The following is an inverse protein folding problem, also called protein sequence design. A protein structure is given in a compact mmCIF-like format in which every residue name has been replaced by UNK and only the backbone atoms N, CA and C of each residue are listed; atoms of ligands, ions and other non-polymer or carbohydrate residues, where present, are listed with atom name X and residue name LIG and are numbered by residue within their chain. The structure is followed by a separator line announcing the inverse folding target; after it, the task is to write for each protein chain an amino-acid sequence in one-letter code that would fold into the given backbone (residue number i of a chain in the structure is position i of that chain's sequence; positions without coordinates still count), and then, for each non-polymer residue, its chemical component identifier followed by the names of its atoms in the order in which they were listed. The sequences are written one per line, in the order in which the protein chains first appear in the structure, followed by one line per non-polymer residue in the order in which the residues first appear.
data_IF_328613296574
#
_entry.id   IF_328613296574
#
_cell.length_a   1.000
_cell.length_b   1.000
_cell.length_c   1.000
_cell.angle_alpha   90.00
_cell.angle_beta   90.00
_cell.angle_gamma   90.00
#
_symmetry.space_group_name_H-M   'P 1'
#
loop_
_entity.id
_entity.type
_entity.pdbx_description
1 polymer ?
#
# COMPACT_ATOMS: atom_id res chain seq x y z
N UNK A 1 34.78 15.08 0.78
CA UNK A 1 34.18 16.06 0.18
C UNK A 1 32.69 15.94 -0.04
N UNK A 2 31.94 17.26 0.45
CA UNK A 2 30.57 17.38 0.19
C UNK A 2 29.78 17.34 -0.86
N UNK A 3 29.05 16.77 -0.94
CA UNK A 3 28.09 17.10 -2.45
C UNK A 3 26.77 16.00 -1.58
N UNK A 4 25.87 16.85 -1.86
CA UNK A 4 24.24 17.40 -2.36
C UNK A 4 23.46 16.80 -1.48
N UNK A 5 23.21 17.85 -0.20
CA UNK A 5 21.75 17.73 0.07
C UNK A 5 20.58 18.42 -0.33
N UNK A 6 20.85 18.82 -1.57
CA UNK A 6 20.52 19.96 -2.47
C UNK A 6 18.92 19.61 -3.66
N UNK A 7 19.45 17.74 -3.93
CA UNK A 7 18.75 17.26 -5.21
C UNK A 7 17.16 16.43 -4.96
N UNK A 8 17.25 16.10 -3.59
CA UNK A 8 15.81 15.71 -2.75
C UNK A 8 14.97 16.94 -2.76
N UNK A 9 15.41 18.03 -2.39
CA UNK A 9 14.53 19.26 -2.43
C UNK A 9 14.14 19.80 -3.31
N UNK A 10 14.28 19.71 -4.56
CA UNK A 10 13.43 19.83 -6.23
C UNK A 10 12.56 18.89 -6.04
N UNK A 11 12.72 17.86 -6.10
CA UNK A 11 11.40 16.93 -5.87
C UNK A 11 10.25 17.43 -5.08
N UNK A 12 10.74 17.70 -4.02
CA UNK A 12 9.06 18.18 -3.08
C UNK A 12 9.22 19.65 -3.31
N UNK A 13 9.81 20.50 -3.86
CA UNK A 13 9.41 21.69 -3.92
C UNK A 13 9.08 22.15 -5.22
N UNK A 14 9.31 21.34 -6.31
CA UNK A 14 8.45 21.81 -7.55
C UNK A 14 7.24 21.41 -7.23
N UNK A 15 6.50 19.97 -6.47
CA UNK A 15 5.24 19.46 -6.13
C UNK A 15 4.66 20.54 -5.20
N UNK A 16 5.29 21.24 -3.89
CA UNK A 16 4.94 22.04 -3.29
C UNK A 16 4.52 23.65 -3.85
N UNK A 17 5.59 23.73 -5.05
CA UNK A 17 4.91 25.18 -5.98
C UNK A 17 4.29 24.61 -6.73
N UNK A 18 3.91 23.51 -7.47
CA UNK A 18 2.46 23.21 -7.66
C UNK A 18 1.33 23.22 -6.98
N UNK A 19 1.47 22.72 -5.76
CA UNK A 19 0.43 22.69 -4.85
C UNK A 19 -0.38 24.56 -4.69
N UNK A 20 1.29 25.58 -4.87
CA UNK A 20 0.98 26.84 -4.28
C UNK A 20 -0.02 27.82 -5.63
N UNK A 21 0.12 26.61 -6.55
CA UNK A 21 -0.70 27.99 -7.54
C UNK A 21 -1.98 27.13 -7.86
N UNK A 22 -2.38 26.30 -6.98
CA UNK A 22 -4.43 25.85 -7.07
C UNK A 22 -4.72 26.69 -5.95
N UNK A 23 -5.59 27.53 -6.65
CA UNK A 23 -6.58 28.60 -5.72
C UNK A 23 -7.83 27.90 -5.44
N UNK A 24 -7.96 27.16 -4.80
CA UNK A 24 -9.59 26.65 -4.47
C UNK A 24 -9.58 25.41 -3.35
N UNK A 25 -8.42 25.87 -2.00
CA UNK A 25 -8.39 24.90 -1.10
C UNK A 25 -9.47 25.00 0.07
N UNK A 26 -10.51 23.76 -0.19
CA UNK A 26 -11.46 23.64 0.80
C UNK A 26 -11.10 22.68 1.73
N UNK A 27 -11.89 23.02 2.92
CA UNK A 27 -11.36 21.84 4.18
C UNK A 27 -11.95 20.77 3.97
N UNK A 28 -11.89 19.70 4.63
CA UNK A 28 -11.98 18.18 4.23
C UNK A 28 -12.13 17.17 5.60
N UNK A 29 -12.50 16.02 5.71
CA UNK A 29 -12.03 15.13 6.84
C UNK A 29 -11.78 13.99 6.23
N UNK A 30 -10.94 13.17 6.91
CA UNK A 30 -10.57 11.93 6.69
C UNK A 30 -11.61 10.91 7.78
N UNK A 31 -11.87 10.23 7.10
CA UNK A 31 -12.27 8.77 7.70
C UNK A 31 -11.04 7.93 7.85
N UNK A 32 -10.25 7.27 8.14
CA UNK A 32 -9.45 6.53 8.50
C UNK A 32 -9.93 5.11 9.05
N UNK A 33 -10.17 4.20 8.11
CA UNK A 33 -10.83 2.60 8.38
C UNK A 33 -9.28 1.93 9.05
N UNK A 34 -9.28 1.37 10.10
CA UNK A 34 -8.33 0.21 10.70
C UNK A 34 -8.96 -0.93 11.62
N UNK A 35 -7.96 -1.64 11.63
CA UNK A 35 -8.35 -3.17 12.72
C UNK A 35 -7.34 -3.36 13.71
N UNK A 36 -7.54 -2.97 14.90
CA UNK A 36 -7.15 -3.62 15.70
C UNK A 36 -7.12 -4.29 16.22
N UNK A 37 -7.51 -5.64 15.54
CA UNK A 37 -7.71 -7.06 16.46
C UNK A 37 -7.03 -7.94 17.05
N UNK A 38 -6.78 -8.53 17.60
CA UNK A 38 -5.90 -9.39 18.80
C UNK A 38 -5.05 -10.39 18.00
N UNK A 39 -5.38 -10.53 16.78
CA UNK A 39 -4.40 -11.38 15.63
C UNK A 39 -2.84 -10.32 15.32
N UNK A 40 -2.68 -8.68 15.52
CA UNK A 40 -1.97 -8.47 15.19
C UNK A 40 -0.51 -8.74 16.25
N UNK A 41 0.49 -8.85 15.35
CA UNK A 41 1.82 -10.00 16.11
C UNK A 41 2.22 -8.10 16.42
N UNK A 42 2.88 -7.77 17.26
CA UNK A 42 3.37 -6.17 18.26
C UNK A 42 3.91 -5.37 17.26
N UNK A 43 5.06 -6.07 15.87
CA UNK A 43 5.31 -5.41 15.07
C UNK A 43 4.34 -4.82 14.18
N UNK A 44 3.36 -5.64 13.66
CA UNK A 44 2.34 -4.46 12.49
C UNK A 44 1.63 -3.48 13.48
N UNK A 45 1.30 -3.65 15.17
CA UNK A 45 0.81 -3.06 15.96
C UNK A 45 1.53 -1.66 16.21
N UNK A 46 2.98 -1.67 16.24
CA UNK A 46 4.35 -0.97 16.72
C UNK A 46 4.03 0.08 15.11
N UNK A 47 3.80 -0.64 13.87
CA UNK A 47 4.07 -0.21 12.52
C UNK A 47 2.74 0.90 12.57
N UNK A 48 1.24 0.78 12.45
CA UNK A 48 0.08 1.53 12.77
C UNK A 48 0.14 2.10 13.85
N UNK A 49 0.63 2.44 15.07
CA UNK A 49 1.01 3.52 15.97
C UNK A 49 1.72 4.62 15.34
N UNK A 50 2.98 3.98 14.69
CA UNK A 50 3.75 5.12 13.99
C UNK A 50 3.13 5.78 12.88
N UNK A 51 2.12 5.00 12.33
CA UNK A 51 1.58 5.88 11.17
C UNK A 51 0.32 6.14 11.34
N UNK A 52 -0.45 6.56 12.74
CA UNK A 52 -1.17 7.13 13.55
C UNK A 52 -0.43 8.21 13.57
N UNK A 53 0.28 8.68 14.42
CA UNK A 53 1.25 9.71 14.86
C UNK A 53 1.70 10.40 13.61
N UNK A 54 1.69 9.80 12.38
CA UNK A 54 2.55 10.53 11.45
C UNK A 54 1.64 11.20 10.50
N UNK A 55 0.08 10.39 10.78
CA UNK A 55 -1.21 11.06 10.09
C UNK A 55 -1.03 12.14 10.82
N UNK A 56 -1.33 12.26 12.44
CA UNK A 56 -1.67 13.21 13.05
C UNK A 56 -0.58 14.39 13.10
N UNK A 57 0.49 14.68 12.68
CA UNK A 57 0.72 15.38 13.14
C UNK A 57 0.84 15.75 11.41
N UNK A 58 0.58 15.58 10.47
CA UNK A 58 0.12 15.84 8.92
C UNK A 58 -0.73 16.24 8.84
N UNK A 59 -2.33 15.90 9.07
CA UNK A 59 -3.36 16.89 9.32
C UNK A 59 -3.65 18.07 9.70
N UNK A 60 -2.51 17.94 10.86
CA UNK A 60 -2.83 19.39 11.90
C UNK A 60 -1.94 20.08 11.02
N UNK A 61 -0.99 19.64 10.67
CA UNK A 61 0.10 20.82 9.57
C UNK A 61 -1.15 21.05 8.29
N UNK A 62 -1.67 20.22 8.04
CA UNK A 62 -2.33 20.63 6.37
C UNK A 62 -3.81 20.99 7.01
N UNK A 63 -4.34 21.48 8.43
CA UNK A 63 -5.42 22.23 8.59
C UNK A 63 -6.32 21.47 8.06
N UNK A 64 -6.79 19.98 7.89
CA UNK A 64 -7.43 18.67 7.59
C UNK A 64 -8.21 17.93 8.97
N UNK A 65 -9.33 17.32 9.09
CA UNK A 65 -9.31 16.72 10.14
C UNK A 65 -8.88 14.87 9.91
N UNK A 66 -8.87 14.19 10.92
CA UNK A 66 -8.69 12.66 10.94
C UNK A 66 -10.19 12.11 11.53
N UNK A 67 -10.73 10.70 11.29
CA UNK A 67 -11.47 10.27 12.36
C UNK A 67 -10.57 9.07 12.00
N UNK A 68 -10.55 8.39 13.28
CA UNK A 68 -10.17 6.49 13.25
C UNK A 68 -11.38 6.09 13.32
N UNK A 69 -11.51 4.82 13.03
CA UNK A 69 -12.34 4.62 12.89
C UNK A 69 -12.23 2.67 12.64
N UNK A 70 -12.42 1.82 13.82
CA UNK A 70 -11.77 0.13 13.73
C UNK A 70 -13.90 -0.15 12.55
N UNK A 71 -12.84 -1.06 12.12
CA UNK A 71 -13.96 -2.19 10.83
C UNK A 71 -14.85 -3.00 11.99
N UNK A 72 -14.42 -3.37 13.04
CA UNK A 72 -15.15 -4.47 13.87
C UNK A 72 -16.60 -3.62 14.42
N UNK A 73 -16.70 -2.33 14.73
CA UNK A 73 -17.55 -1.80 15.27
C UNK A 73 -18.46 -0.86 14.81
N UNK A 74 -18.58 -1.03 13.30
CA UNK A 74 -18.85 0.51 12.74
C UNK A 74 -20.29 -0.10 11.54
N UNK A 75 -20.84 1.21 11.77
CA UNK A 75 -22.14 0.96 10.27
C UNK A 75 -22.56 2.55 10.04
N UNK A 76 -23.20 2.71 8.84
CA UNK A 76 -23.89 3.65 8.17
C UNK A 76 -25.14 3.71 8.39
N UNK A 77 -25.14 4.88 8.97
CA UNK A 77 -26.87 5.23 9.46
C UNK A 77 -27.11 7.05 8.11
N UNK A 78 -28.71 6.49 7.80
CA UNK A 78 -28.86 7.62 7.01
C UNK A 78 -29.93 8.51 8.01
N UNK A 79 -30.07 10.21 8.12
CA UNK A 79 -31.34 11.02 8.95
C UNK A 79 -31.47 12.01 8.34
N UNK A 80 -32.66 12.33 8.05
CA UNK A 80 -33.13 13.91 7.24
C UNK A 80 -31.47 14.47 6.22
N UNK A 81 -31.85 13.16 4.98
CA UNK A 81 -30.78 13.04 4.10
C UNK A 81 -29.32 13.67 4.73
N UNK A 82 -28.96 13.03 5.52
CA UNK A 82 -27.70 13.66 6.39
C UNK A 82 -27.01 11.86 6.74
N UNK A 83 -25.85 11.50 6.26
CA UNK A 83 -24.77 10.21 6.54
C UNK A 83 -24.40 10.23 7.60
N UNK A 84 -24.03 8.95 8.30
CA UNK A 84 -23.44 9.07 9.50
C UNK A 84 -22.71 8.28 9.25
N UNK A 85 -21.26 8.22 9.85
CA UNK A 85 -20.75 6.97 10.11
C UNK A 85 -20.81 6.83 12.01
N UNK A 86 -21.78 5.93 12.37
CA UNK A 86 -21.32 5.20 13.75
C UNK A 86 -20.34 4.20 14.31
N UNK A 87 -19.73 4.37 15.55
CA UNK A 87 -18.42 3.64 15.52
C UNK A 87 -18.74 3.81 17.30
N UNK A 88 -17.69 2.54 17.56
CA UNK A 88 -17.34 2.64 19.27
C UNK A 88 -15.98 2.99 19.18
N UNK A 89 -16.09 4.08 20.75
CA UNK A 89 -15.08 4.64 21.09
C UNK A 89 -13.84 3.96 20.61
N UNK A 90 -13.00 4.37 20.77
CA UNK A 90 -11.36 3.87 21.12
C UNK A 90 -11.15 4.75 22.71
N UNK A 91 -10.42 4.08 23.02
CA UNK A 91 -8.97 4.21 23.97
C UNK A 91 -7.94 4.81 23.52
N UNK A 92 -7.03 5.49 24.44
CA UNK A 92 -5.89 6.77 24.37
C UNK A 92 -4.82 5.82 23.21
N UNK A 93 -4.68 4.15 23.28
CA UNK A 93 -4.06 3.35 22.54
C UNK A 93 -4.62 2.70 21.31
N UNK A 94 -5.93 3.53 20.51
CA UNK A 94 -6.55 3.20 20.06
C UNK A 94 -6.88 1.71 19.64
N UNK A 95 -7.61 0.99 20.85
CA UNK A 95 -8.08 -0.03 20.72
C UNK A 95 -9.99 -0.03 21.15
N UNK A 96 -10.49 -0.06 20.44
CA UNK A 96 -12.51 0.11 20.63
C UNK A 96 -12.87 -0.50 22.01
N UNK A 97 -13.43 0.30 22.83
CA UNK A 97 -13.85 0.12 24.10
C UNK A 97 -15.03 -1.15 24.12
N UNK A 98 -14.68 -2.10 24.41
CA UNK A 98 -16.17 -2.76 24.60
C UNK A 98 -16.93 -2.45 25.43
N UNK A 99 -18.74 -2.83 24.59
CA UNK A 99 -19.51 -2.44 25.35
C UNK A 99 -19.17 -3.07 26.82
N UNK A 100 -19.38 -2.85 28.18
CA UNK A 100 -19.42 -3.69 29.42
C UNK A 100 -21.29 -4.04 29.45
N UNK A 101 -21.33 -4.88 29.97
CA UNK A 101 -22.18 -5.18 31.16
C UNK A 101 -23.05 -4.35 31.71
N UNK A 102 -23.61 -4.30 31.52
CA UNK A 102 -24.61 -3.24 32.98
C UNK A 102 -25.06 -4.16 33.30
N UNK A 103 -25.68 -4.13 34.84
CA UNK A 103 -26.93 -4.53 35.95
C UNK A 103 -28.02 -4.88 34.90
N UNK A 104 -28.23 -3.92 33.76
CA UNK A 104 -29.74 -3.90 33.00
C UNK A 104 -29.54 -4.66 32.11
N UNK A 105 -28.50 -4.94 31.58
CA UNK A 105 -28.00 -5.86 29.95
C UNK A 105 -26.75 -5.20 29.00
N UNK A 106 -26.81 -5.55 28.05
CA UNK A 106 -25.74 -5.12 27.66
C UNK A 106 -25.99 -3.96 26.96
N UNK A 107 -25.31 -2.52 27.10
CA UNK A 107 -25.17 -0.75 27.09
C UNK A 107 -24.43 -0.66 26.09
N UNK A 108 -24.44 -1.25 24.93
CA UNK A 108 -23.60 -0.73 23.70
C UNK A 108 -23.23 1.10 23.76
N UNK A 109 -22.23 1.21 23.99
CA UNK A 109 -22.07 2.61 24.04
C UNK A 109 -21.39 3.18 22.43
N UNK A 110 -21.81 4.01 21.49
CA UNK A 110 -21.04 4.16 20.34
C UNK A 110 -20.45 5.62 20.46
N UNK A 111 -19.34 6.06 19.87
CA UNK A 111 -19.02 7.16 19.86
C UNK A 111 -19.90 8.33 19.30
N UNK A 112 -20.15 9.57 19.28
CA UNK A 112 -20.57 10.28 18.79
C UNK A 112 -20.53 9.89 17.22
N UNK A 113 -21.98 10.11 16.60
CA UNK A 113 -21.56 9.89 15.00
C UNK A 113 -21.21 11.15 14.35
N UNK A 114 -20.39 10.58 13.13
CA UNK A 114 -19.51 11.55 12.33
C UNK A 114 -20.37 11.73 11.00
N UNK A 115 -20.71 13.14 11.08
CA UNK A 115 -21.85 13.40 9.31
C UNK A 115 -20.69 13.22 8.32
N UNK A 116 -20.79 12.64 7.31
CA UNK A 116 -20.03 12.47 6.16
C UNK A 116 -20.65 13.50 4.90
N UNK A 117 -20.12 13.54 4.11
CA UNK A 117 -20.87 14.13 3.01
C UNK A 117 -19.38 13.86 1.64
N UNK A 118 -20.17 13.54 0.79
CA UNK A 118 -19.28 13.20 -0.52
C UNK A 118 -18.01 14.43 -0.53
N UNK A 119 -18.92 15.82 -0.56
CA UNK A 119 -18.15 17.28 -0.89
C UNK A 119 -16.48 16.91 0.03
N UNK A 120 -16.90 16.83 1.22
CA UNK A 120 -15.68 16.86 1.95
C UNK A 120 -15.36 15.64 2.96
N UNK A 121 -15.65 14.46 2.57
CA UNK A 121 -15.13 12.99 3.01
C UNK A 121 -14.35 12.63 2.36
N UNK A 122 -13.20 12.42 2.63
CA UNK A 122 -12.04 11.53 2.08
C UNK A 122 -12.01 10.32 2.97
N UNK A 123 -12.60 9.07 1.94
CA UNK A 123 -11.90 7.48 2.94
C UNK A 123 -10.41 7.45 2.40
N UNK A 124 -10.15 6.74 3.67
CA UNK A 124 -8.95 6.07 3.92
C UNK A 124 -8.78 4.77 4.47
N UNK A 125 -8.26 3.62 4.40
CA UNK A 125 -8.64 2.52 4.69
C UNK A 125 -7.29 1.77 4.87
N UNK A 126 -7.19 1.22 6.16
CA UNK A 126 -6.05 0.48 6.13
C UNK A 126 -6.25 -0.98 6.38
N UNK A 127 -5.38 -1.72 6.10
CA UNK A 127 -4.94 -3.44 6.83
C UNK A 127 -6.32 -4.06 6.34
N UNK A 128 -7.06 -4.24 5.67
CA UNK A 128 -7.84 -4.32 4.89
C UNK A 128 -7.94 -6.27 4.72
N UNK A 129 -8.67 -6.88 6.18
CA UNK A 129 -8.34 -8.58 6.27
C UNK A 129 -8.89 -8.98 4.71
N UNK A 130 -8.20 -10.13 4.12
CA UNK A 130 -8.77 -10.19 3.49
C UNK A 130 -9.58 -11.72 3.52
N UNK A 131 -9.70 -12.04 4.75
CA UNK A 131 -10.87 -12.68 5.36
C UNK A 131 -12.51 -12.12 5.87
N UNK A 132 -12.32 -11.13 6.46
CA UNK A 132 -13.01 -10.33 6.44
C UNK A 132 -14.19 -9.89 5.43
N UNK A 133 -14.64 -10.71 4.80
CA UNK A 133 -15.16 -10.21 3.36
C UNK A 133 -16.24 -8.71 3.68
N UNK A 134 -16.80 -9.05 4.56
CA UNK A 134 -18.08 -7.57 5.64
C UNK A 134 -17.88 -6.87 5.78
N UNK A 135 -16.52 -6.59 5.95
CA UNK A 135 -16.01 -5.17 6.47
C UNK A 135 -15.85 -4.35 5.10
N UNK A 136 -15.19 -5.12 3.77
CA UNK A 136 -15.38 -4.82 2.73
C UNK A 136 -16.47 -3.81 1.57
N UNK A 137 -17.62 -4.49 2.69
CA UNK A 137 -19.29 -4.07 2.08
C UNK A 137 -19.18 -2.71 2.65
N UNK A 138 -18.56 -2.81 3.52
CA UNK A 138 -18.83 -1.12 4.07
C UNK A 138 -18.08 0.05 3.44
N UNK A 139 -17.41 -0.17 3.17
CA UNK A 139 -15.93 0.08 1.85
C UNK A 139 -16.67 0.20 0.23
N UNK A 140 -17.28 -0.83 -0.25
CA UNK A 140 -18.50 -0.82 -1.22
C UNK A 140 -19.53 -0.20 -1.37
N UNK A 141 -20.18 -0.22 0.05
CA UNK A 141 -21.42 0.62 -0.03
C UNK A 141 -20.81 2.32 -0.12
N UNK A 142 -20.04 2.60 0.59
CA UNK A 142 -19.00 3.79 0.53
C UNK A 142 -18.78 4.40 -0.90
N UNK A 143 -17.74 3.42 -1.69
CA UNK A 143 -17.31 3.71 -2.77
C UNK A 143 -18.92 3.77 -3.78
N UNK A 144 -19.75 2.79 -3.99
CA UNK A 144 -21.37 3.07 -4.57
C UNK A 144 -21.50 4.08 -4.44
N UNK A 145 -21.98 4.99 -3.05
CA UNK A 145 -22.46 6.24 -2.95
C UNK A 145 -21.64 7.25 -3.12
N UNK A 146 -20.71 7.06 -3.85
CA UNK A 146 -19.69 8.33 -4.72
C UNK A 146 -19.06 8.84 -3.72
N UNK A 147 -18.72 8.47 -2.26
CA UNK A 147 -17.27 8.80 -1.27
C UNK A 147 -15.84 8.76 -2.46
N UNK A 148 -15.21 9.88 -2.59
CA UNK A 148 -13.57 9.03 -2.53
C UNK A 148 -13.23 8.14 -1.66
N UNK A 149 -12.77 7.24 -2.05
CA UNK A 149 -11.73 5.86 -1.59
C UNK A 149 -10.25 6.39 -1.87
N UNK A 150 -9.42 6.63 -1.13
CA UNK A 150 -7.72 6.73 -1.59
C UNK A 150 -7.09 5.13 -1.01
N UNK A 151 -7.44 3.98 -1.88
CA UNK A 151 -7.41 4.18 -3.07
C UNK A 151 -8.81 3.24 -3.60
N UNK A 152 -9.13 3.39 -4.57
CA UNK A 152 -10.15 2.62 -4.81
C UNK A 152 -10.09 1.09 -4.53
N UNK A 153 -11.55 0.36 -4.72
CA UNK A 153 -11.37 -0.74 -4.16
C UNK A 153 -10.98 -1.81 -5.38
N UNK A 154 -11.20 -1.00 -6.75
CA UNK A 154 -10.86 -1.78 -7.91
C UNK A 154 -9.36 -1.96 -7.69
N UNK A 155 -8.36 -1.14 -7.39
CA UNK A 155 -6.79 -0.66 -7.19
C UNK A 155 -6.51 -1.58 -6.42
N UNK A 156 -7.05 -1.86 -4.78
CA UNK A 156 -6.87 -2.29 -3.93
C UNK A 156 -6.74 -4.08 -3.95
N UNK A 157 -7.81 -4.80 -4.39
CA UNK A 157 -7.90 -5.54 -5.18
C UNK A 157 -6.76 -6.07 -6.10
N UNK A 158 -6.89 -5.38 -6.93
CA UNK A 158 -5.76 -5.55 -8.41
C UNK A 158 -4.10 -5.89 -7.10
N UNK A 159 -3.60 -4.94 -6.40
CA UNK A 159 -2.64 -4.60 -5.64
C UNK A 159 -2.53 -5.59 -4.97
N UNK A 160 -3.86 -6.43 -3.82
CA UNK A 160 -3.70 -7.22 -3.03
C UNK A 160 -3.41 -8.48 -3.51
N UNK A 161 -3.24 -8.93 -5.15
CA UNK A 161 -3.14 -10.20 -5.90
C UNK A 161 -1.70 -10.01 -6.54
N UNK A 162 -0.35 -10.49 -5.89
CA UNK A 162 0.82 -10.25 -6.82
C UNK A 162 0.28 -10.59 -8.57
N UNK A 163 -0.38 -11.42 -8.82
CA UNK A 163 -0.37 -12.22 -9.85
C UNK A 163 -1.62 -11.33 -10.91
N UNK A 164 -2.14 -10.82 -10.24
CA UNK A 164 -3.16 -9.55 -10.86
C UNK A 164 -2.58 -8.31 -10.96
N UNK A 165 -2.02 -8.11 -10.07
CA UNK A 165 -0.71 -6.74 -10.25
C UNK A 165 0.42 -7.42 -11.47
N UNK A 166 1.05 -8.41 -11.33
CA UNK A 166 1.69 -8.75 -12.63
C UNK A 166 1.02 -9.00 -14.27
N UNK A 167 -0.27 -9.07 -14.24
CA UNK A 167 -0.48 -8.99 -15.45
C UNK A 167 -1.59 -8.05 -15.97
N UNK A 168 -1.64 -7.15 -14.78
CA UNK A 168 -1.64 -5.53 -15.34
C UNK A 168 -0.37 -4.87 -15.32
N UNK A 169 0.58 -4.77 -15.29
CA UNK A 169 1.89 -4.34 -15.39
C UNK A 169 2.32 -4.85 -16.73
N UNK A 170 2.26 -6.35 -16.91
CA UNK A 170 2.59 -6.57 -18.67
C UNK A 170 1.68 -6.23 -19.74
N UNK A 171 0.46 -6.34 -19.05
CA UNK A 171 -0.63 -5.79 -20.32
C UNK A 171 0.18 -4.27 -20.66
N UNK A 172 0.22 -3.19 -19.50
CA UNK A 172 0.57 -2.28 -19.46
C UNK A 172 1.87 -2.02 -20.18
N UNK A 173 2.84 -3.01 -21.11
CA UNK A 173 3.82 -3.21 -21.41
C UNK A 173 4.74 -2.93 -20.27
N UNK A 174 4.72 -2.81 -19.54
CA UNK A 174 5.81 -2.73 -18.30
C UNK A 174 6.63 -3.78 -18.25
N UNK A 175 8.33 -3.75 -17.59
CA UNK A 175 9.27 -5.30 -17.61
C UNK A 175 8.78 -5.15 -16.14
N UNK A 176 8.65 -6.30 -15.70
CA UNK A 176 8.82 -7.33 -14.67
C UNK A 176 9.57 -8.57 -14.84
N UNK A 177 9.84 -8.91 -13.21
CA UNK A 177 10.09 -10.40 -13.52
C UNK A 177 9.71 -11.97 -13.48
N UNK A 178 9.93 -12.11 -14.55
CA UNK A 178 9.07 -13.50 -15.13
C UNK A 178 8.31 -14.23 -13.98
N UNK A 179 7.06 -14.84 -14.23
CA UNK A 179 6.21 -14.75 -13.29
C UNK A 179 5.09 -16.27 -13.79
N UNK A 180 5.49 -17.57 -12.75
CA UNK A 180 4.00 -18.33 -13.76
C UNK A 180 3.38 -18.81 -12.10
N UNK A 181 2.21 -19.13 -12.21
CA UNK A 181 0.99 -19.54 -11.11
C UNK A 181 1.39 -20.82 -11.30
N UNK A 182 1.64 -21.25 -9.64
CA UNK A 182 1.68 -23.03 -9.16
C UNK A 182 -0.10 -23.32 -8.55
N UNK A 183 -0.65 -23.89 -9.43
CA UNK A 183 -2.01 -24.96 -8.93
C UNK A 183 -2.34 -25.76 -8.24
N UNK A 184 -1.32 -26.46 -8.32
CA UNK A 184 -0.99 -28.17 -7.73
C UNK A 184 -0.04 -28.49 -6.62
N UNK A 185 0.45 -28.97 -5.91
CA UNK A 185 1.84 -28.90 -5.33
C UNK A 185 2.25 -30.15 -6.72
N UNK A 186 2.12 -31.00 -7.22
CA UNK A 186 2.53 -31.69 -8.47
C UNK A 186 2.87 -30.74 -9.64
N UNK A 187 2.95 -29.88 -9.50
CA UNK A 187 2.83 -28.60 -10.97
C UNK A 187 4.02 -27.90 -10.63
N UNK A 188 4.97 -28.27 -10.15
CA UNK A 188 5.95 -27.54 -9.77
C UNK A 188 7.56 -27.96 -11.40
N UNK A 189 7.29 -28.53 -11.97
CA UNK A 189 8.16 -28.89 -13.20
C UNK A 189 7.45 -28.64 -14.52
N UNK A 190 6.06 -28.08 -14.08
CA UNK A 190 4.93 -27.64 -15.81
C UNK A 190 5.59 -25.88 -15.37
N UNK A 191 5.67 -25.82 -13.98
CA UNK A 191 5.29 -24.12 -13.67
C UNK A 191 6.97 -23.53 -13.77
N UNK A 192 7.97 -24.37 -13.80
CA UNK A 192 9.70 -24.16 -13.69
C UNK A 192 9.68 -24.09 -15.84
N UNK A 193 9.33 -25.42 -16.15
CA UNK A 193 9.72 -25.16 -17.79
C UNK A 193 8.96 -23.80 -18.61
N UNK A 194 7.60 -23.51 -17.72
CA UNK A 194 6.96 -22.11 -18.11
C UNK A 194 7.41 -21.06 -18.28
N UNK A 195 8.39 -20.86 -16.79
CA UNK A 195 8.99 -19.40 -16.53
C UNK A 195 10.28 -19.21 -17.31
N UNK A 196 10.59 -20.16 -17.97
CA UNK A 196 12.04 -20.27 -19.34
C UNK A 196 12.98 -19.30 -18.68
N UNK A 197 13.40 -19.82 -17.25
CA UNK A 197 14.47 -18.89 -16.51
C UNK A 197 15.26 -20.35 -15.72
N UNK A 198 16.51 -20.22 -15.36
CA UNK A 198 17.26 -21.01 -14.57
C UNK A 198 17.32 -20.47 -13.08
N UNK A 199 17.63 -21.45 -12.20
CA UNK A 199 18.29 -21.40 -11.04
C UNK A 199 18.89 -20.38 -10.54
N UNK A 200 19.20 -19.85 -9.40
CA UNK A 200 17.93 -19.69 -8.32
C UNK A 200 16.45 -18.81 -9.35
N UNK A 201 15.99 -19.27 -8.52
CA UNK A 201 14.13 -18.95 -8.48
C UNK A 201 13.65 -17.93 -7.42
N UNK A 202 12.47 -17.54 -7.48
CA UNK A 202 11.90 -16.70 -6.02
C UNK A 202 10.48 -17.21 -5.99
N UNK A 203 10.14 -18.46 -5.09
CA UNK A 203 8.72 -18.69 -5.00
C UNK A 203 8.19 -17.87 -3.89
N UNK A 204 7.00 -17.73 -4.19
CA UNK A 204 6.31 -17.15 -2.90
C UNK A 204 5.01 -17.05 -3.01
N UNK A 205 3.83 -16.74 -1.88
CA UNK A 205 2.23 -16.34 -2.23
C UNK A 205 2.22 -15.24 -2.50
N UNK A 206 0.72 -16.20 -3.28
CA UNK A 206 0.15 -14.65 -4.60
C UNK A 206 -0.43 -13.83 -3.70
N UNK A 207 -1.24 -14.08 -2.58
CA UNK A 207 -1.84 -12.80 -1.76
C UNK A 207 -1.04 -13.45 -0.59
N UNK A 208 -0.87 -12.38 0.35
CA UNK A 208 -0.51 -12.33 1.63
C UNK A 208 0.97 -10.80 2.14
N UNK A 209 1.47 -11.09 3.25
CA UNK A 209 1.96 -10.25 4.12
C UNK A 209 2.75 -9.46 3.17
N UNK A 210 2.75 -8.37 3.63
CA UNK A 210 3.47 -6.96 3.27
C UNK A 210 4.53 -6.88 3.58
N UNK A 211 5.00 -7.70 4.78
CA UNK A 211 6.68 -7.93 5.12
C UNK A 211 7.94 -8.48 4.41
N UNK A 212 7.74 -8.89 3.11
CA UNK A 212 7.91 -10.09 2.72
C UNK A 212 8.34 -11.59 3.46
N UNK A 213 7.21 -11.82 4.49
CA UNK A 213 7.16 -13.11 4.70
C UNK A 213 6.48 -14.25 3.59
N UNK A 214 7.02 -15.14 3.16
CA UNK A 214 6.72 -16.12 2.62
C UNK A 214 7.39 -15.52 1.27
N UNK A 215 8.19 -15.36 1.26
CA UNK A 215 9.14 -15.26 -0.34
C UNK A 215 10.42 -16.14 0.41
N UNK A 216 11.03 -17.17 -0.51
CA UNK A 216 11.59 -18.42 -0.65
C UNK A 216 12.66 -17.91 -1.78
N UNK A 217 13.78 -18.14 -1.86
CA UNK A 217 14.99 -18.28 -2.84
C UNK A 217 15.01 -19.97 -3.04
N UNK A 218 14.91 -20.18 -4.09
CA UNK A 218 15.00 -21.70 -4.23
C UNK A 218 16.51 -21.66 -5.35
N UNK A 219 17.28 -22.58 -5.02
CA UNK A 219 18.12 -23.16 -6.00
C UNK A 219 18.24 -24.40 -6.34
N UNK A 220 17.57 -25.22 -6.76
CA UNK A 220 17.18 -26.00 -7.32
C UNK A 220 15.67 -26.63 -7.32
N UNK A 221 15.47 -27.55 -8.11
CA UNK A 221 14.49 -28.49 -8.63
C UNK A 221 13.69 -29.09 -6.59
N UNK A 222 14.62 -30.00 -6.62
CA UNK A 222 13.87 -30.63 -5.32
C UNK A 222 13.75 -29.52 -4.51
N UNK A 223 14.18 -28.80 -4.13
CA UNK A 223 13.85 -27.64 -2.93
C UNK A 223 12.63 -27.02 -3.51
N UNK A 224 12.12 -26.81 -4.71
CA UNK A 224 11.30 -26.08 -5.12
C UNK A 224 9.95 -27.30 -4.75
N UNK A 225 10.03 -28.41 -5.64
CA UNK A 225 9.33 -28.96 -4.81
C UNK A 225 8.77 -29.43 -3.93
N UNK A 226 9.97 -29.53 -2.87
CA UNK A 226 9.75 -30.26 -1.55
C UNK A 226 9.33 -28.54 -0.82
N UNK A 227 8.90 -27.58 -1.38
CA UNK A 227 8.75 -26.13 -0.54
C UNK A 227 6.88 -26.21 -1.47
N UNK A 228 6.56 -26.05 -2.31
CA UNK A 228 5.28 -26.60 -2.67
C UNK A 228 4.57 -27.12 -2.38
N UNK A 229 4.90 -28.14 -1.75
CA UNK A 229 4.12 -29.35 -1.67
C UNK A 229 4.13 -29.18 0.16
N UNK A 230 4.87 -28.45 0.67
CA UNK A 230 5.04 -28.47 2.35
C UNK A 230 3.93 -27.51 2.45
N UNK A 231 4.02 -26.38 1.91
CA UNK A 231 3.21 -25.32 1.76
C UNK A 231 1.46 -25.77 1.80
N UNK A 232 1.34 -26.30 0.46
CA UNK A 232 0.09 -26.55 -0.20
C UNK A 232 -0.59 -27.61 0.87
N UNK A 233 0.29 -28.08 1.42
CA UNK A 233 0.08 -29.20 2.79
C UNK A 233 -0.78 -28.79 4.05
N UNK A 234 -0.16 -27.32 3.92
CA UNK A 234 -0.81 -26.58 5.35
C UNK A 234 -1.68 -25.67 5.59
N UNK A 235 -1.94 -25.36 3.83
CA UNK A 235 -2.98 -24.25 3.45
C UNK A 235 -3.33 -24.70 2.10
N UNK A 236 -3.79 -25.71 1.68
CA UNK A 236 -4.17 -26.00 -0.06
C UNK A 236 -5.73 -25.09 -0.40
N UNK A 237 -5.91 -24.11 -0.14
CA UNK A 237 -6.07 -22.56 -0.47
C UNK A 237 -4.79 -21.71 -1.29
N UNK A 238 -3.66 -21.70 -0.26
CA UNK A 238 -3.00 -21.21 -1.05
C UNK A 238 -2.19 -20.87 -2.30
N UNK A 239 -2.44 -19.65 -3.19
CA UNK A 239 -1.94 -19.49 -4.62
C UNK A 239 -0.29 -19.25 -4.32
N UNK A 240 0.38 -20.14 -5.56
CA UNK A 240 2.04 -19.79 -5.67
C UNK A 240 2.58 -19.43 -6.31
N UNK A 241 3.29 -18.61 -6.22
CA UNK A 241 3.69 -18.03 -7.65
C UNK A 241 5.33 -18.70 -7.51
N UNK A 242 6.34 -18.87 -8.95
CA UNK A 242 7.36 -18.95 -9.32
C UNK A 242 7.39 -17.57 -9.83
N UNK A 243 8.83 -16.97 -9.61
CA UNK A 243 9.12 -15.95 -10.33
C UNK A 243 10.75 -15.68 -10.43
N UNK A 244 11.40 -15.03 -11.51
CA UNK A 244 12.54 -14.96 -12.05
C UNK A 244 13.36 -14.53 -11.08
N UNK A 245 14.23 -14.39 -10.60
CA UNK A 245 15.56 -14.02 -9.48
C UNK A 245 16.01 -13.06 -10.17
N UNK A 246 16.25 -11.70 -9.90
CA UNK A 246 16.63 -10.77 -10.45
C UNK A 246 17.74 -10.12 -9.34
N UNK A 247 18.70 -10.30 -9.92
CA UNK A 247 19.99 -10.13 -8.27
C UNK A 247 19.71 -8.83 -8.05
N UNK A 248 19.82 -8.00 -7.02
CA UNK A 248 19.91 -6.69 -6.25
C UNK A 248 20.53 -5.98 -5.39
N UNK A 249 21.57 -5.01 -5.01
CA UNK A 249 22.14 -4.64 -4.37
C UNK A 249 21.21 -4.03 -3.53
N UNK A 250 20.54 -3.11 -3.96
CA UNK A 250 19.22 -2.17 -4.12
C UNK A 250 18.08 -2.23 -4.65
N UNK A 251 16.66 -1.90 -4.24
CA UNK A 251 15.33 -1.51 -4.73
C UNK A 251 15.20 -0.30 -4.38
N UNK A 252 14.20 0.70 -5.67
CA UNK A 252 13.34 1.90 -4.86
C UNK A 252 12.36 1.23 -5.02
N UNK A 253 11.73 2.23 -4.15
CA UNK A 253 10.11 2.23 -3.87
C UNK A 253 9.90 3.85 -3.72
N UNK A 254 9.31 4.37 -4.98
CA UNK A 254 8.89 5.49 -5.92
C UNK A 254 7.46 5.45 -5.18
N UNK A 255 7.08 6.81 -4.42
CA UNK A 255 5.71 7.01 -3.81
C UNK A 255 4.88 7.90 -5.30
N UNK A 256 4.02 7.24 -5.78
CA UNK A 256 3.46 8.01 -7.08
C UNK A 256 1.89 8.57 -6.23
N UNK A 257 1.43 9.58 -7.08
CA UNK A 257 0.31 10.22 -6.90
C UNK A 257 -0.05 11.18 -7.68
N UNK A 258 -1.36 10.59 -8.29
CA UNK A 258 -1.38 10.37 -9.80
C UNK A 258 -0.62 10.63 -10.75
N UNK A 259 -0.17 11.49 -11.32
CA UNK A 259 0.98 11.39 -12.48
C UNK A 259 2.19 12.43 -12.18
N UNK A 260 3.06 12.03 -10.58
CA UNK A 260 3.87 12.81 -10.16
C UNK A 260 4.53 11.89 -9.01
N UNK A 261 5.82 11.55 -9.27
CA UNK A 261 6.77 10.75 -8.54
C UNK A 261 7.13 11.98 -7.39
N UNK A 262 6.27 11.65 -6.30
CA UNK A 262 6.27 12.20 -5.05
C UNK A 262 7.51 12.70 -3.58
N UNK A 263 7.36 10.77 -3.48
CA UNK A 263 8.84 11.22 -2.66
C UNK A 263 9.67 9.53 -3.10
N UNK A 264 10.99 9.68 -2.98
CA UNK A 264 11.72 8.44 -3.47
C UNK A 264 12.45 7.89 -2.42
N UNK A 265 12.44 6.70 -2.13
CA UNK A 265 13.43 6.13 -0.99
C UNK A 265 14.17 4.83 -1.36
N UNK A 266 15.31 4.61 -1.37
CA UNK A 266 16.39 3.51 -1.49
C UNK A 266 16.33 2.62 -0.55
N UNK A 267 16.25 1.20 -0.83
CA UNK A 267 16.40 0.27 0.44
C UNK A 267 17.35 -0.55 -0.26
N UNK A 268 19.08 -0.35 0.89
CA UNK A 268 19.88 -1.08 0.68
C UNK A 268 19.46 -2.84 1.51
N UNK A 269 19.88 -3.38 0.32
CA UNK A 269 20.42 -5.23 1.41
C UNK A 269 21.38 -5.01 2.15
N UNK A 270 21.25 -5.05 2.99
CA UNK A 270 22.11 -4.61 4.17
C UNK A 270 22.99 -6.13 4.69
N UNK A 271 22.52 -7.45 4.33
CA UNK A 271 22.92 -8.88 4.62
C UNK A 271 23.57 -9.62 3.81
N UNK A 272 24.53 -9.86 3.45
CA UNK A 272 24.89 -11.40 2.80
C UNK A 272 23.47 -12.38 2.17
N UNK A 273 22.84 -12.90 3.55
CA UNK A 273 21.97 -14.23 3.78
C UNK A 273 20.70 -13.62 3.21
N UNK A 274 20.46 -12.48 3.26
CA UNK A 274 19.02 -11.68 2.92
C UNK A 274 18.88 -11.46 1.67
N UNK A 275 18.28 -11.94 0.84
CA UNK A 275 18.17 -11.24 -0.76
C UNK A 275 17.13 -9.82 -0.81
N UNK A 276 16.22 -9.75 0.33
CA UNK A 276 14.96 -8.95 0.39
C UNK A 276 15.55 -7.51 0.77
N UNK A 277 14.70 -6.37 0.84
CA UNK A 277 15.32 -5.07 0.95
C UNK A 277 14.39 -4.30 1.72
N UNK A 278 13.51 -5.19 2.41
CA UNK A 278 12.10 -4.54 3.26
C UNK A 278 12.94 -3.83 4.66
N UNK A 279 12.14 -2.70 4.63
CA UNK A 279 12.95 -2.00 5.69
C UNK A 279 12.66 -2.40 6.87
N UNK A 280 11.15 -2.91 7.07
CA UNK A 280 10.49 -3.92 8.52
C UNK A 280 11.75 -5.59 9.01
N UNK A 281 12.70 -5.49 7.62
CA UNK A 281 13.59 -6.25 8.17
C UNK A 281 15.14 -5.79 8.35
N UNK A 282 15.56 -4.40 8.72
CA UNK A 282 16.00 -4.14 8.75
C UNK A 282 17.07 -3.28 7.41
N UNK A 283 16.50 -3.32 6.58
CA UNK A 283 16.98 -2.40 5.52
C UNK A 283 17.55 -0.92 5.73
N UNK A 284 18.35 -0.20 5.28
CA UNK A 284 18.29 1.02 5.18
C UNK A 284 17.63 1.56 4.33
N UNK A 285 17.33 3.02 4.67
CA UNK A 285 16.76 3.40 4.02
C UNK A 285 17.53 4.97 3.66
N UNK A 286 17.48 5.17 2.57
CA UNK A 286 18.12 6.75 2.10
C UNK A 286 17.52 7.59 0.98
N UNK A 287 17.48 8.91 0.60
CA UNK A 287 16.95 9.36 -0.27
C UNK A 287 17.84 8.85 -1.66
N UNK A 288 16.96 9.17 -2.94
CA UNK A 288 17.44 8.82 -3.98
C UNK A 288 16.49 9.78 -5.24
N UNK A 289 17.50 10.15 -6.21
CA UNK A 289 16.87 10.54 -7.37
C UNK A 289 16.73 9.63 -8.12
N UNK A 290 15.20 9.60 -9.00
CA UNK A 290 14.86 8.60 -9.93
C UNK A 290 15.68 9.13 -11.17
N UNK A 291 16.14 8.62 -12.49
CA UNK A 291 16.22 9.01 -13.86
C UNK A 291 14.49 9.36 -14.31
N UNK A 292 14.48 10.17 -15.66
CA UNK A 292 13.65 10.59 -16.25
C UNK A 292 12.64 9.16 -16.71
N UNK A 293 13.47 7.81 -16.96
CA UNK A 293 12.61 6.68 -17.58
C UNK A 293 12.57 6.06 -16.32
N UNK A 294 12.93 6.24 -15.11
CA UNK A 294 12.18 5.56 -13.75
C UNK A 294 11.23 5.97 -13.45
N UNK A 295 10.95 7.45 -13.31
CA UNK A 295 9.75 7.99 -13.09
C UNK A 295 8.60 7.47 -14.12
N UNK A 296 8.49 8.03 -15.16
CA UNK A 296 8.06 7.51 -16.11
C UNK A 296 7.38 5.98 -15.68
N UNK A 297 8.00 5.44 -15.81
CA UNK A 297 7.91 3.57 -15.67
C UNK A 297 7.32 3.90 -13.86
N UNK A 298 7.32 4.15 -12.91
CA UNK A 298 6.65 4.10 -12.01
C UNK A 298 5.30 4.60 -12.10
N UNK A 299 4.94 6.21 -12.81
CA UNK A 299 3.50 6.22 -12.88
C UNK A 299 2.66 5.65 -13.77
N UNK A 300 3.57 4.89 -14.76
CA UNK A 300 2.54 4.01 -16.03
C UNK A 300 2.33 2.84 -15.15
N UNK A 301 2.98 2.31 -14.12
CA UNK A 301 2.71 0.86 -13.13
C UNK A 301 1.66 1.40 -11.95
N UNK A 302 1.77 2.73 -11.40
CA UNK A 302 0.47 3.38 -10.40
C UNK A 302 -0.70 3.57 -11.36
N UNK A 303 -1.00 3.58 -12.48
CA UNK A 303 -1.96 4.03 -13.74
C UNK A 303 -2.32 2.82 -13.98
N UNK A 304 -1.55 1.81 -14.69
CA UNK A 304 -2.15 0.28 -14.95
C UNK A 304 -3.26 0.02 -13.88
N UNK A 305 -2.78 0.19 -12.69
CA UNK A 305 -3.88 -0.73 -11.35
C UNK A 305 -4.82 0.32 -10.80
N UNK A 306 -4.81 1.40 -11.96
CA UNK A 306 -5.75 2.71 -11.28
C UNK A 306 -5.67 3.11 -10.19
N UNK A 307 -4.22 3.15 -9.92
CA UNK A 307 -3.57 3.76 -8.24
C UNK A 307 -3.82 4.98 -8.46
N UNK A 308 -4.07 6.07 -7.11
CA UNK A 308 -4.26 7.52 -6.89
C UNK A 308 -3.00 7.51 -6.38
N UNK A 309 -2.63 7.07 -4.93
CA UNK A 309 -1.45 7.24 -4.09
C UNK A 309 -0.89 5.59 -4.25
N UNK A 310 0.09 5.60 -4.29
CA UNK A 310 0.79 4.38 -4.42
C UNK A 310 1.98 3.94 -4.29
N UNK A 311 2.60 3.19 -3.55
CA UNK A 311 4.61 2.47 -4.02
C UNK A 311 4.85 1.96 -4.61
N UNK A 312 5.36 2.15 -5.49
CA UNK A 312 5.96 1.38 -7.23
C UNK A 312 7.23 1.05 -6.38
N UNK A 313 7.36 -0.32 -6.62
CA UNK A 313 8.92 -1.23 -6.22
C UNK A 313 9.69 -1.27 -7.48
N UNK A 314 10.75 -0.60 -7.51
CA UNK A 314 11.58 -0.92 -9.21
C UNK A 314 13.05 -1.48 -8.44
N UNK A 315 13.21 -2.43 -9.47
CA UNK A 315 14.70 -2.84 -9.69
C UNK A 315 15.45 -1.73 -10.68
N UNK A 316 16.62 -1.36 -10.41
CA UNK A 316 17.03 -0.50 -10.99
C UNK A 316 17.78 -1.27 -12.13
N UNK A 317 17.99 -0.96 -13.29
CA UNK A 317 19.06 -0.93 -14.05
C UNK A 317 20.64 -0.98 -14.25
N UNK A 318 21.41 -1.74 -14.98
CA UNK A 318 22.50 -1.50 -14.75
C UNK A 318 23.05 0.33 -15.40
N UNK A 319 22.22 -0.06 -16.55
CA UNK A 319 21.91 1.80 -17.06
C UNK A 319 21.22 2.32 -17.05
N UNK A 320 20.68 2.67 -15.84
CA UNK A 320 19.25 3.36 -15.35
C UNK A 320 18.77 4.23 -16.50
N UNK A 321 19.64 5.10 -16.96
CA UNK A 321 19.13 6.09 -17.97
C UNK A 321 18.65 5.65 -19.25
N UNK A 322 19.05 4.08 -19.92
CA UNK A 322 18.86 3.83 -21.11
C UNK A 322 18.12 2.71 -20.73
N UNK A 323 17.56 2.22 -19.83
CA UNK A 323 17.46 0.54 -20.03
C UNK A 323 16.42 0.36 -18.85
N UNK A 324 14.95 0.25 -18.87
CA UNK A 324 14.11 0.26 -18.04
C UNK A 324 14.16 -0.89 -16.49
N UNK A 325 13.95 -0.29 -15.73
CA UNK A 325 13.89 -1.20 -14.37
C UNK A 325 12.66 -1.87 -14.74
N UNK A 326 13.05 -3.09 -13.65
CA UNK A 326 11.93 -3.98 -13.49
C UNK A 326 11.11 -3.39 -12.77
N UNK A 327 9.85 -3.42 -12.77
CA UNK A 327 8.89 -3.39 -11.58
C UNK A 327 8.33 -4.26 -10.96
N UNK A 328 9.02 -4.12 -10.01
CA UNK A 328 8.54 -5.62 -9.09
C UNK A 328 6.98 -6.07 -8.05
N UNK A 329 6.82 -4.79 -7.93
CA UNK A 329 5.41 -4.84 -7.13
C UNK A 329 4.78 -3.23 -7.09
N UNK A 330 3.72 -3.13 -7.01
CA UNK A 330 2.60 -2.13 -6.53
C UNK A 330 1.91 -1.65 -5.87
N UNK A 331 1.90 -0.97 -4.65
CA UNK A 331 0.95 -1.03 -3.39
C UNK A 331 0.42 -0.10 -3.33
N UNK A 332 -0.78 -0.88 -3.25
CA UNK A 332 -2.15 0.91 -3.45
C UNK A 332 -2.47 0.91 -1.61
N UNK A 333 -1.30 0.58 -0.40
CA UNK A 333 -1.32 1.39 0.76
C UNK A 333 -0.27 1.21 1.24
N UNK A 334 0.44 2.20 0.80
CA UNK A 334 1.92 2.66 0.90
C UNK A 334 2.48 2.99 2.21
N UNK A 335 3.53 2.11 2.97
CA UNK A 335 3.12 2.63 4.81
C UNK A 335 3.70 4.46 3.66
N UNK A 336 2.94 5.07 4.91
CA UNK A 336 3.76 6.67 5.32
C UNK A 336 4.92 7.09 6.09
N UNK A 337 4.70 6.36 7.48
CA UNK A 337 5.96 6.19 8.52
C UNK A 337 7.07 5.84 7.82
N UNK A 338 7.49 5.08 6.99
CA UNK A 338 8.87 4.98 6.28
C UNK A 338 9.42 5.99 5.33
N UNK A 339 8.22 5.98 4.83
CA UNK A 339 8.68 7.42 3.34
C UNK A 339 8.97 9.10 4.49
N UNK A 340 8.00 9.25 5.08
CA UNK A 340 7.92 10.14 5.84
C UNK A 340 9.71 10.63 6.90
N UNK A 341 10.17 9.53 7.34
CA UNK A 341 11.10 9.33 7.89
C UNK A 341 12.60 10.14 6.87
N UNK A 342 12.34 9.45 5.72
CA UNK A 342 13.45 9.65 4.27
C UNK A 342 12.78 11.24 4.01
N UNK A 343 11.91 11.38 3.58
CA UNK A 343 11.29 12.41 2.89
C UNK A 343 9.96 13.45 3.60
N UNK A 344 11.24 14.05 4.93
CA UNK A 344 10.34 14.99 5.82
C UNK A 344 8.90 15.56 5.44
N UNK A 345 7.94 15.62 5.86
CA UNK A 345 6.76 16.45 5.30
C UNK A 345 6.08 15.97 4.17
N UNK A 346 6.20 14.87 3.59
CA UNK A 346 5.41 14.41 2.27
C UNK A 346 4.26 13.73 2.93
N UNK A 347 3.72 13.13 4.53
CA UNK A 347 2.62 13.26 4.39
C UNK A 347 1.64 13.93 4.57
N UNK A 348 2.16 15.09 4.87
CA UNK A 348 1.66 16.98 5.10
C UNK A 348 1.14 16.81 3.25
N UNK A 349 2.22 17.22 2.87
CA UNK A 349 1.95 17.62 1.45
C UNK A 349 1.25 16.75 0.37
N UNK A 350 0.86 15.32 0.74
CA UNK A 350 0.06 14.25 0.38
C UNK A 350 -1.45 14.77 0.63
N UNK A 351 -1.73 15.07 1.96
CA UNK A 351 -3.08 15.83 2.59
C UNK A 351 -3.47 17.58 1.89
N UNK A 352 -2.41 18.17 1.56
CA UNK A 352 -2.76 19.51 1.53
C UNK A 352 -3.53 19.25 -0.30
N UNK A 353 -2.70 18.05 -0.54
CA UNK A 353 -2.96 18.13 -2.48
C UNK A 353 -4.56 17.58 -2.32
N UNK A 354 -4.40 17.12 -1.48
CA UNK A 354 -6.92 16.47 -1.86
C UNK A 354 -7.46 17.80 -1.32
N UNK A 355 -6.79 19.19 -1.04
CA UNK A 355 -7.41 20.33 -0.84
C UNK A 355 -8.50 20.36 -1.60
N UNK A 356 -7.80 20.59 -3.04
CA UNK A 356 -8.68 20.78 -4.32
C UNK A 356 -9.32 19.26 -4.82
N UNK A 357 -10.67 19.56 -5.14
CA UNK A 357 -11.39 18.35 -4.83
C UNK A 357 -11.57 17.78 -6.87
N UNK A 358 -10.51 18.83 -6.98
CA UNK A 358 -10.54 18.21 -8.74
C UNK A 358 -9.38 16.98 -8.45
N UNK A 359 -8.63 16.95 -7.59
CA UNK A 359 -7.83 15.89 -7.28
C UNK A 359 -8.95 14.44 -6.81
N UNK A 360 -9.90 14.91 -6.35
CA UNK A 360 -10.51 13.73 -6.03
C UNK A 360 -11.09 12.31 -7.24
N UNK A 361 -11.05 12.85 -8.46
CA UNK A 361 -11.21 12.16 -9.44
C UNK A 361 -10.46 11.32 -9.64
N UNK A 362 -10.48 10.16 -10.55
CA UNK A 362 -9.54 9.01 -10.78
C UNK A 362 -10.14 9.56 -12.46
N UNK A 363 -9.02 9.89 -13.39
CA UNK A 363 -8.55 9.90 -14.62
C UNK A 363 -9.42 8.77 -15.07
N UNK A 364 -10.97 8.28 -15.71
CA UNK A 364 -10.88 7.18 -16.13
C UNK A 364 -11.11 7.43 -17.54
N UNK A 365 -9.79 8.16 -18.31
CA UNK A 365 -9.28 7.78 -19.64
C UNK A 365 -8.49 7.24 -19.74
N UNK A 366 -8.96 5.60 -19.97
CA UNK A 366 -8.47 4.44 -20.60
C UNK A 366 -9.59 3.17 -20.62
#
# INVERSE_FOLDING_TARGET
QWVNGNQSKYIMDDFKKFLSEQSDEKPYKIICFFHTGDSLRDIQKNDQIGMMKTMDKAVKAAGVSIHYVDYSGVYLSSENDKEYINYFPLDKEGHYIAPSKGDDGMVIKYAKPIEINKENTLILYRDLPNDRKHWVDMLKTLEYRGYFLLNSLKCNSICGSKYLTDVYLRQAGLKTPKTVRITHSEDSERAFKELKSDFPIILKLSHGTQTGIGVIKIDNMRTLHTSVQTIMMLDKKLALLIQEFIPLKYDIRAMVLHNEVVAVMKRNIISTNDFRSNVSLGAEAEKMKLTELEKEVAIKASKSVSGILTGVDLIPSKDREKIEPYVLEVNSNPGLSGIEEVNDGITETIFKYFKDRNNWRIDNDN
#
